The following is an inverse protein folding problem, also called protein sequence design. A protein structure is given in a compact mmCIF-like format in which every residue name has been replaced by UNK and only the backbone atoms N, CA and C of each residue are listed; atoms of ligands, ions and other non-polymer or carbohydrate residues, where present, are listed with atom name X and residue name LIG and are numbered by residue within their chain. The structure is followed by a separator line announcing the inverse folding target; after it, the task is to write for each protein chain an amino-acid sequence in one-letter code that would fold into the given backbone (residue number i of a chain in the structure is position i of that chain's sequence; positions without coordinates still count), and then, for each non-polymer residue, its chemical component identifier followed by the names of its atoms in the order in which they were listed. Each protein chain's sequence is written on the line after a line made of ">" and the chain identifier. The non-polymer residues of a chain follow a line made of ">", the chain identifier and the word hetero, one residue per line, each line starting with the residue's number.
data_IF_684573533432
#
_entry.id   IF_684573533432
#
_cell.length_a   1.000
_cell.length_b   1.000
_cell.length_c   1.000
_cell.angle_alpha   90.00
_cell.angle_beta   90.00
_cell.angle_gamma   90.00
#
_symmetry.space_group_name_H-M   'P 1'
#
loop_
_entity.id
_entity.type
_entity.pdbx_description
1 polymer ?
#
# COMPACT_ATOMS: atom_id res chain seq x y z
N UNK A 1 7.40 27.83 -8.25
CA UNK A 1 7.17 26.92 -7.29
C UNK A 1 6.69 26.10 -8.07
N UNK A 2 7.48 24.65 -8.58
CA UNK A 2 7.73 23.86 -9.29
C UNK A 2 6.21 23.14 -8.68
N UNK A 3 4.83 22.84 -8.98
CA UNK A 3 4.10 21.75 -8.90
C UNK A 3 5.08 20.21 -8.71
N UNK A 4 5.15 19.93 -7.87
CA UNK A 4 5.43 18.28 -7.58
C UNK A 4 3.96 17.67 -7.46
N UNK A 5 3.43 17.80 -8.61
CA UNK A 5 1.87 17.12 -9.00
C UNK A 5 2.59 15.72 -9.61
N UNK A 6 2.44 14.61 -9.21
CA UNK A 6 2.66 13.46 -10.33
C UNK A 6 3.68 11.86 -9.97
N UNK A 7 3.88 11.38 -8.96
CA UNK A 7 4.20 10.42 -8.20
C UNK A 7 3.21 9.66 -7.70
N UNK A 8 2.08 9.52 -8.44
CA UNK A 8 1.19 8.60 -7.98
C UNK A 8 0.99 7.41 -8.71
N UNK A 9 1.92 6.34 -7.73
CA UNK A 9 2.17 5.36 -8.57
C UNK A 9 0.54 4.06 -8.32
N UNK A 10 0.62 3.56 -9.30
CA UNK A 10 -0.25 1.93 -9.53
C UNK A 10 0.43 1.10 -8.83
N UNK A 11 -0.29 0.67 -7.73
CA UNK A 11 0.14 -0.25 -6.82
C UNK A 11 -0.76 -1.53 -6.87
N UNK A 12 -0.63 -2.61 -7.16
CA UNK A 12 -1.47 -3.90 -7.12
C UNK A 12 -1.38 -4.73 -6.01
N UNK A 13 -2.04 -5.07 -4.93
CA UNK A 13 -2.05 -6.04 -3.82
C UNK A 13 -2.72 -7.31 -4.35
N UNK A 14 -2.62 -8.39 -3.62
CA UNK A 14 -3.10 -9.39 -3.61
C UNK A 14 -3.72 -9.63 -2.46
N UNK A 15 -5.55 -9.31 -2.33
CA UNK A 15 -5.96 -9.77 -1.33
C UNK A 15 -5.93 -11.16 -0.85
N UNK A 16 -5.57 -11.90 0.90
CA UNK A 16 -4.89 -12.93 1.29
C UNK A 16 -6.08 -13.54 1.82
N UNK A 17 -7.32 -12.74 1.63
CA UNK A 17 -8.70 -13.48 2.27
C UNK A 17 -9.25 -14.25 0.99
N UNK A 18 -9.51 -13.72 -0.40
CA UNK A 18 -10.18 -14.07 -1.59
C UNK A 18 -9.14 -14.63 -2.37
N UNK A 19 -7.66 -14.28 -2.42
CA UNK A 19 -7.17 -14.29 -3.78
C UNK A 19 -6.99 -13.34 -4.94
N UNK A 20 -7.83 -12.18 -5.01
CA UNK A 20 -8.51 -11.46 -6.09
C UNK A 20 -7.18 -10.13 -6.02
N UNK A 21 -6.73 -9.73 -7.19
CA UNK A 21 -5.44 -8.68 -7.18
C UNK A 21 -6.52 -7.34 -7.10
N UNK A 22 -6.22 -6.48 -6.29
CA UNK A 22 -7.08 -5.27 -6.20
C UNK A 22 -5.79 -4.00 -6.38
N UNK A 23 -6.40 -2.74 -7.31
CA UNK A 23 -5.23 -2.01 -7.79
C UNK A 23 -5.70 -0.82 -7.11
N UNK A 24 -4.64 0.09 -6.42
CA UNK A 24 -4.90 1.14 -5.74
C UNK A 24 -3.96 2.01 -6.38
N UNK A 25 -3.78 2.97 -5.51
CA UNK A 25 -2.88 4.30 -5.85
C UNK A 25 -2.30 4.87 -4.52
N UNK A 26 -1.04 4.64 -4.66
CA UNK A 26 0.16 5.39 -3.49
C UNK A 26 0.48 6.20 -4.14
N UNK A 27 0.86 7.71 -3.24
CA UNK A 27 1.52 8.63 -3.48
C UNK A 27 2.81 8.54 -2.96
N UNK A 28 4.10 8.32 -3.66
CA UNK A 28 5.26 8.14 -3.48
C UNK A 28 6.19 9.60 -3.06
N UNK A 29 5.63 10.87 -3.22
CA UNK A 29 6.16 12.39 -3.16
C UNK A 29 6.61 12.60 -1.70
N UNK A 30 5.79 12.15 -1.03
CA UNK A 30 6.23 11.94 0.86
C UNK A 30 7.00 11.05 1.19
N UNK A 31 8.40 11.57 1.57
CA UNK A 31 9.53 10.57 1.81
C UNK A 31 9.02 10.05 3.20
N UNK A 32 7.98 10.23 4.14
CA UNK A 32 7.43 9.69 5.32
C UNK A 32 6.61 8.89 4.90
N UNK A 33 6.52 7.38 6.12
CA UNK A 33 5.76 6.47 6.00
C UNK A 33 4.54 6.63 6.12
N UNK A 34 3.54 6.09 4.88
CA UNK A 34 2.05 6.87 4.74
C UNK A 34 1.20 5.11 5.08
N UNK A 35 0.04 5.15 5.96
CA UNK A 35 -0.46 4.36 5.66
C UNK A 35 -2.01 4.26 4.39
N UNK A 36 -2.08 3.43 3.78
CA UNK A 36 -3.25 3.14 2.95
C UNK A 36 -4.47 2.35 3.70
N UNK A 37 -5.35 2.52 3.78
CA UNK A 37 -6.35 1.55 4.06
C UNK A 37 -7.46 1.23 2.95
N UNK A 38 -7.38 0.06 2.00
CA UNK A 38 -8.12 -0.65 0.82
C UNK A 38 -8.91 -1.75 1.11
N UNK A 39 -10.14 -1.42 1.02
CA UNK A 39 -11.11 -1.92 1.45
C UNK A 39 -11.46 -2.94 -0.28
N UNK A 40 -11.41 -4.70 0.00
CA UNK A 40 -11.71 -5.36 -1.19
C UNK A 40 -13.12 -5.57 -1.72
N UNK A 41 -13.22 -4.94 -2.69
CA UNK A 41 -14.84 -4.87 -3.24
C UNK A 41 -14.75 -6.59 -3.70
N UNK A 42 -14.44 -7.43 -3.47
CA UNK A 42 -14.42 -8.79 -3.80
C UNK A 42 -15.45 -9.53 -2.48
N UNK A 43 -14.36 -9.44 -1.33
CA UNK A 43 -14.63 -9.87 0.23
C UNK A 43 -15.21 -8.82 1.23
N UNK A 44 -15.10 -7.90 0.89
CA UNK A 44 -15.33 -6.56 1.78
C UNK A 44 -14.36 -6.04 3.19
N UNK A 45 -13.51 -7.34 2.90
CA UNK A 45 -12.09 -7.27 4.38
C UNK A 45 -11.01 -5.82 3.72
N UNK A 46 -10.58 -5.40 4.78
CA UNK A 46 -9.75 -3.88 4.89
C UNK A 46 -8.60 -4.58 4.75
N UNK A 47 -7.56 -3.90 3.39
CA UNK A 47 -6.05 -3.85 4.15
C UNK A 47 -5.68 -2.88 3.97
N UNK A 48 -4.61 -3.14 5.18
CA UNK A 48 -3.61 -2.14 5.59
C UNK A 48 -2.49 -1.89 4.35
N UNK A 49 -2.14 -1.34 3.79
CA UNK A 49 -1.26 -0.87 2.92
C UNK A 49 -0.07 0.12 3.81
N UNK A 50 1.00 -0.10 4.11
CA UNK A 50 2.14 0.78 4.52
C UNK A 50 2.95 0.65 3.56
N UNK A 51 3.14 2.19 2.94
CA UNK A 51 4.22 2.48 2.22
C UNK A 51 5.59 3.08 3.30
N UNK A 52 6.81 2.45 2.86
CA UNK A 52 7.61 3.39 3.71
C UNK A 52 8.88 2.68 2.88
N UNK A 53 9.62 4.03 2.97
CA UNK A 53 11.20 4.12 2.72
C UNK A 53 12.30 3.80 3.74
N UNK A 54 13.02 3.13 3.01
CA UNK A 54 14.41 2.61 4.09
C UNK A 54 15.52 3.54 3.88
N UNK A 55 16.15 3.87 5.10
CA UNK A 55 17.24 5.34 4.80
C UNK A 55 18.34 4.69 4.28
N UNK A 56 18.06 3.51 3.98
CA UNK A 56 19.47 2.71 3.21
C UNK A 56 19.16 2.20 1.71
N UNK A 57 17.84 2.40 1.37
CA UNK A 57 17.49 1.85 -0.05
C UNK A 57 16.72 2.91 -0.29
N UNK A 58 17.27 3.42 -1.89
CA UNK A 58 16.70 4.44 -2.80
C UNK A 58 15.21 3.88 -2.87
N UNK A 59 14.99 2.43 -2.66
CA UNK A 59 13.66 2.54 -3.47
C UNK A 59 12.52 2.15 -1.91
N UNK A 60 11.04 2.39 -2.54
CA UNK A 60 9.96 2.47 -1.18
C UNK A 60 9.78 0.99 -1.28
N UNK A 61 9.53 0.96 -0.39
CA UNK A 61 9.08 -0.74 -0.17
C UNK A 61 6.95 -0.72 0.57
N UNK A 62 6.96 -1.52 0.18
CA UNK A 62 4.98 -1.49 0.32
C UNK A 62 4.80 -2.60 1.05
N UNK A 63 4.40 -2.62 1.81
CA UNK A 63 4.11 -3.97 2.66
C UNK A 63 2.47 -3.92 3.00
N UNK A 64 1.82 -4.94 2.49
CA UNK A 64 0.37 -5.12 2.61
C UNK A 64 0.18 -6.19 4.41
N UNK A 65 -0.59 -5.53 5.03
CA UNK A 65 -0.89 -6.18 6.07
C UNK A 65 -2.55 -6.59 5.39
N UNK A 66 -3.12 -7.73 5.53
CA UNK A 66 -4.81 -7.50 5.99
C UNK A 66 -4.41 -8.07 7.24
N UNK A 67 -5.28 -7.80 8.64
CA UNK A 67 -6.15 -9.01 9.44
C UNK A 67 -5.88 -9.82 9.60
N UNK A 68 -4.71 -10.64 8.94
CA UNK A 68 -4.86 -12.16 9.20
C UNK A 68 -4.19 -12.09 10.62
N UNK A 69 -4.89 -12.21 11.59
CA UNK A 69 -4.62 -12.70 13.13
C UNK A 69 -3.43 -13.81 13.33
N UNK A 70 -2.38 -13.60 12.61
CA UNK A 70 -1.04 -14.66 12.55
C UNK A 70 -0.47 -14.50 14.13
N UNK A 71 -1.06 -14.60 15.09
CA UNK A 71 -0.57 -15.15 16.26
C UNK A 71 -0.93 -16.43 16.49
N UNK A 72 0.15 -17.72 15.91
CA UNK A 72 0.67 -18.45 17.11
C UNK A 72 0.33 -19.40 17.59
#
# INVERSE_FOLDING_TARGET
>A
MTMDQEKLHDAAAHCPHCGHTIHFYVDLSEDDPQNYEEECPVCGDVLYVELFRDVGDDKFHVRIKADDEQYY
#
